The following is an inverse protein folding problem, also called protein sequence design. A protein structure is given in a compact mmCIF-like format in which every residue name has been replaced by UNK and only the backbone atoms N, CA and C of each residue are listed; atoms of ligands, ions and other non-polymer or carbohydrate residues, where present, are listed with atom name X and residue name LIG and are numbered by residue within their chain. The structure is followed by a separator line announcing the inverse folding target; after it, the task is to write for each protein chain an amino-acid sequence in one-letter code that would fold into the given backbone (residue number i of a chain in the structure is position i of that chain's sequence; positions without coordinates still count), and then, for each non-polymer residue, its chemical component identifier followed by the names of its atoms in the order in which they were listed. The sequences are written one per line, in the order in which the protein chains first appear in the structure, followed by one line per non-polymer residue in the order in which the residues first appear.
data_IF_268116246577
#
_entry.id   IF_268116246577
#
_cell.length_a   1.000
_cell.length_b   1.000
_cell.length_c   1.000
_cell.angle_alpha   90.00
_cell.angle_beta   90.00
_cell.angle_gamma   90.00
#
_symmetry.space_group_name_H-M   'P 1'
#
loop_
_entity.id
_entity.type
_entity.pdbx_description
1 polymer ?
#
# COMPACT_ATOMS: atom_id res chain seq x y z
N UNK A 1 -9.52 -17.65 -10.17
CA UNK A 1 -8.82 -17.28 -8.84
C UNK A 1 -8.50 -15.61 -9.66
N UNK A 2 -8.48 -14.86 -8.78
CA UNK A 2 -7.78 -13.02 -9.32
C UNK A 2 -6.37 -12.72 -8.42
N UNK A 3 -5.89 -11.71 -9.63
CA UNK A 3 -4.63 -11.46 -9.36
C UNK A 3 -5.07 -9.93 -9.41
N UNK A 4 -4.62 -9.25 -8.00
CA UNK A 4 -4.64 -7.96 -8.39
C UNK A 4 -3.81 -6.89 -8.52
N UNK A 5 -3.36 -6.07 -8.86
CA UNK A 5 -2.16 -5.41 -9.34
C UNK A 5 -2.50 -3.91 -8.97
N UNK A 6 -1.47 -3.07 -8.72
CA UNK A 6 -1.36 -1.63 -8.65
C UNK A 6 -1.23 -1.28 -9.92
N UNK A 7 -0.98 -1.39 -11.03
CA UNK A 7 -0.92 -0.74 -12.22
C UNK A 7 -1.15 -1.67 -13.88
N UNK A 8 -1.65 -2.73 -13.21
CA UNK A 8 -2.16 -3.56 -14.64
C UNK A 8 -3.42 -2.34 -15.35
N UNK A 9 -3.33 -2.13 -16.58
CA UNK A 9 -2.31 -3.48 -17.31
C UNK A 9 -1.71 -2.72 -18.17
N UNK A 10 -1.11 -1.24 -17.75
CA UNK A 10 0.05 -0.31 -18.76
C UNK A 10 1.15 -0.67 -17.81
N UNK A 11 1.43 -1.45 -16.51
CA UNK A 11 2.80 -1.26 -16.18
C UNK A 11 3.47 0.09 -16.35
N UNK A 12 3.44 0.97 -16.57
CA UNK A 12 3.89 2.48 -16.70
C UNK A 12 4.21 3.28 -16.13
N UNK A 13 3.69 3.40 -14.61
CA UNK A 13 3.74 4.25 -13.62
C UNK A 13 4.63 4.09 -12.66
N UNK A 14 6.11 4.90 -12.34
CA UNK A 14 6.28 6.05 -12.57
C UNK A 14 6.50 5.89 -14.11
N UNK A 15 7.45 5.07 -14.30
CA UNK A 15 8.20 5.04 -15.47
C UNK A 15 7.60 3.35 -16.05
N UNK A 16 8.28 3.05 -17.36
CA UNK A 16 7.79 1.46 -17.88
C UNK A 16 8.59 0.56 -17.08
N UNK A 17 7.55 -0.32 -16.05
CA UNK A 17 8.63 -1.07 -15.22
C UNK A 17 9.38 -2.38 -15.67
N UNK A 18 8.48 -2.38 -17.02
CA UNK A 18 9.36 -3.64 -18.26
C UNK A 18 10.74 -3.63 -18.56
N UNK A 19 11.36 -2.16 -18.88
CA UNK A 19 12.58 -1.88 -19.43
C UNK A 19 13.57 -0.83 -18.36
N UNK A 20 12.32 -0.18 -17.01
CA UNK A 20 13.12 0.38 -15.87
C UNK A 20 13.61 -0.08 -14.91
N UNK A 21 14.28 -0.10 -14.19
CA UNK A 21 14.94 -0.61 -12.71
C UNK A 21 14.52 0.83 -12.30
N UNK A 22 13.72 -0.04 -10.71
CA UNK A 22 13.53 1.31 -9.57
C UNK A 22 15.07 1.11 -8.93
N UNK A 23 15.45 2.94 -8.16
CA UNK A 23 16.23 2.88 -7.39
C UNK A 23 16.47 2.12 -6.37
N UNK A 24 16.93 1.68 -5.34
CA UNK A 24 16.65 1.17 -3.72
C UNK A 24 15.95 0.34 -3.32
N UNK A 25 15.49 -1.08 -3.80
CA UNK A 25 14.70 -1.40 -3.25
C UNK A 25 13.56 -2.08 -4.63
N UNK A 26 13.85 -1.54 -5.56
CA UNK A 26 13.59 -1.51 -7.25
C UNK A 26 12.88 -3.01 -8.04
N UNK A 27 12.35 -3.99 -8.10
CA UNK A 27 12.17 -4.85 -8.73
C UNK A 27 13.35 -5.16 -10.26
N UNK A 28 13.64 -5.97 -10.22
CA UNK A 28 14.94 -5.97 -11.64
C UNK A 28 13.57 -6.07 -12.82
N UNK A 29 13.83 -5.74 -13.85
CA UNK A 29 13.24 -6.10 -15.29
C UNK A 29 13.11 -7.14 -15.28
N UNK A 30 13.86 -8.28 -15.61
CA UNK A 30 13.85 -9.48 -15.74
C UNK A 30 12.80 -10.53 -14.50
N UNK A 31 13.16 -9.96 -13.60
CA UNK A 31 11.86 -10.31 -12.28
C UNK A 31 10.62 -10.16 -12.62
N UNK A 32 10.60 -8.96 -12.89
CA UNK A 32 9.05 -8.09 -13.40
C UNK A 32 8.89 -8.49 -14.74
N UNK A 33 9.33 -9.39 -15.58
CA UNK A 33 9.09 -10.01 -17.00
C UNK A 33 8.55 -11.45 -16.44
N UNK A 34 9.58 -11.76 -16.30
CA UNK A 34 8.91 -13.28 -15.32
C UNK A 34 7.64 -13.36 -14.45
N UNK A 35 7.13 -12.03 -13.96
CA UNK A 35 6.15 -12.08 -13.39
C UNK A 35 4.69 -11.69 -14.83
N UNK A 36 5.36 -10.95 -15.33
CA UNK A 36 4.10 -10.85 -16.75
C UNK A 36 4.03 -12.13 -17.46
N UNK A 37 4.86 -13.01 -17.45
CA UNK A 37 5.00 -14.15 -18.20
C UNK A 37 4.36 -15.58 -17.42
N UNK A 38 4.47 -15.37 -15.96
CA UNK A 38 3.76 -15.92 -15.19
C UNK A 38 1.94 -15.89 -15.09
N UNK A 39 1.66 -14.69 -15.21
CA UNK A 39 0.25 -14.08 -15.26
C UNK A 39 -0.07 -14.29 -16.43
N UNK A 40 0.65 -14.52 -17.53
CA UNK A 40 -0.06 -14.68 -18.84
C UNK A 40 -0.44 -16.25 -19.17
N UNK A 41 0.38 -16.71 -18.00
CA UNK A 41 0.37 -18.28 -18.44
C UNK A 41 -1.04 -18.42 -17.57
N UNK A 42 -0.89 -18.12 -16.33
CA UNK A 42 -2.11 -18.45 -15.45
C UNK A 42 -3.38 -18.24 -15.75
N UNK A 43 -3.22 -16.75 -16.93
CA UNK A 43 -4.41 -15.91 -17.81
C UNK A 43 -4.95 -17.30 -18.63
N UNK A 44 -3.95 -17.62 -19.23
CA UNK A 44 -4.42 -18.58 -20.75
C UNK A 44 -4.70 -19.75 -19.92
N UNK A 45 -4.07 -20.79 -18.89
CA UNK A 45 -4.24 -22.04 -18.74
C UNK A 45 -5.10 -22.57 -17.76
N UNK A 46 -4.67 -21.50 -16.51
CA UNK A 46 -6.33 -21.46 -15.36
C UNK A 46 -6.84 -20.76 -15.29
N UNK A 47 -7.38 -19.34 -16.13
CA UNK A 47 -8.59 -18.69 -16.22
C UNK A 47 -8.39 -17.97 -15.17
N UNK A 48 -7.25 -17.46 -14.71
CA UNK A 48 -6.85 -16.63 -13.83
C UNK A 48 -7.43 -15.19 -14.31
N UNK A 49 -8.21 -14.41 -13.14
CA UNK A 49 -8.04 -12.53 -13.80
C UNK A 49 -6.83 -12.14 -13.09
N UNK A 50 -6.83 -10.80 -13.56
CA UNK A 50 -6.24 -10.17 -13.55
C UNK A 50 -6.79 -8.66 -13.53
N UNK A 51 -6.64 -7.64 -12.42
CA UNK A 51 -7.57 -6.64 -12.28
C UNK A 51 -6.74 -5.26 -11.67
N UNK A 52 -6.99 -4.09 -12.41
CA UNK A 52 -6.17 -3.21 -11.22
C UNK A 52 -6.65 -2.55 -9.90
N UNK A 53 -6.03 -2.55 -9.23
CA UNK A 53 -6.23 -1.95 -7.76
C UNK A 53 -7.11 -0.86 -8.01
N UNK A 54 -8.69 -1.25 -7.84
CA UNK A 54 -9.68 -0.10 -7.74
C UNK A 54 -10.05 0.90 -6.69
N UNK A 55 -9.10 1.92 -6.24
CA UNK A 55 -9.15 2.85 -5.30
C UNK A 55 -10.54 3.44 -5.09
N UNK A 56 -10.99 3.37 -3.86
CA UNK A 56 -12.52 3.60 -3.17
C UNK A 56 -13.03 2.76 -3.41
N UNK A 57 -12.66 1.08 -3.91
CA UNK A 57 -14.03 0.36 -3.88
C UNK A 57 -14.15 -0.46 -2.53
N UNK A 58 -15.30 -0.67 -2.41
CA UNK A 58 -15.38 -2.39 -1.47
C UNK A 58 -16.14 -3.45 -1.87
N UNK A 59 -15.92 -3.29 -3.17
CA UNK A 59 -16.34 -4.28 -3.87
C UNK A 59 -15.63 -5.03 -4.62
N UNK A 60 -14.14 -5.16 -4.64
CA UNK A 60 -13.14 -5.75 -5.17
C UNK A 60 -12.81 -6.88 -4.54
N UNK A 61 -12.47 -6.98 -2.97
CA UNK A 61 -12.29 -7.61 -2.22
C UNK A 61 -13.78 -7.93 -1.30
N UNK A 62 -14.74 -8.89 -1.89
CA UNK A 62 -15.81 -9.56 -1.26
C UNK A 62 -15.65 -11.21 -0.89
N UNK A 63 -16.57 -11.09 0.28
CA UNK A 63 -16.92 -12.50 0.47
C UNK A 63 -17.22 -13.08 -0.60
N UNK A 64 -17.35 -14.72 -0.73
CA UNK A 64 -17.52 -15.42 -1.96
C UNK A 64 -18.61 -16.13 -1.36
N UNK A 65 -18.33 -16.91 -0.13
CA UNK A 65 -18.34 -17.92 0.51
C UNK A 65 -19.66 -17.25 2.01
N UNK A 66 -21.07 -17.30 1.59
CA UNK A 66 -21.99 -16.77 2.30
C UNK A 66 -21.80 -15.59 2.85
N UNK A 67 -22.06 -14.51 1.81
CA UNK A 67 -21.92 -13.11 2.01
C UNK A 67 -22.81 -12.61 3.19
N UNK A 68 -24.47 -13.09 3.22
CA UNK A 68 -25.16 -12.42 3.67
C UNK A 68 -25.30 -13.38 5.35
N UNK A 69 -24.56 -13.53 5.53
CA UNK A 69 -24.39 -14.27 6.82
C UNK A 69 -23.45 -13.27 8.13
N UNK A 70 -22.72 -12.35 6.86
CA UNK A 70 -22.03 -11.66 7.83
C UNK A 70 -21.88 -10.38 6.84
N UNK A 71 -23.35 -9.87 7.33
CA UNK A 71 -23.73 -8.11 6.62
C UNK A 71 -22.63 -7.21 7.33
N UNK A 72 -22.64 -6.52 6.73
CA UNK A 72 -20.91 -5.54 7.48
C UNK A 72 -19.93 -5.81 7.34
N UNK A 73 -19.39 -6.54 6.86
CA UNK A 73 -18.31 -7.07 6.06
C UNK A 73 -16.99 -6.26 5.05
N UNK A 74 -16.29 -5.68 5.40
CA UNK A 74 -16.15 -4.61 4.12
C UNK A 74 -14.42 -4.76 3.66
N UNK A 75 -14.02 -4.66 2.69
CA UNK A 75 -12.91 -4.29 2.79
C UNK A 75 -12.68 -3.41 1.93
N UNK A 76 -12.07 -2.17 2.37
CA UNK A 76 -12.08 -0.62 1.57
C UNK A 76 -10.49 -0.80 0.99
N UNK A 77 -10.47 -0.34 -0.68
CA UNK A 77 -9.26 -0.12 -1.02
C UNK A 77 -8.98 1.62 -0.83
N UNK A 78 -8.27 2.09 0.09
CA UNK A 78 -7.58 3.13 0.64
C UNK A 78 -6.62 3.97 -0.67
N UNK A 79 -5.61 3.24 -1.29
CA UNK A 79 -4.51 4.09 -1.57
C UNK A 79 -3.75 3.02 -2.72
N UNK A 80 -3.33 3.48 -3.80
CA UNK A 80 -2.77 2.19 -4.79
C UNK A 80 -1.79 3.84 -5.71
N UNK A 81 -0.76 3.43 -5.87
CA UNK A 81 0.41 4.13 -6.68
C UNK A 81 0.60 5.44 -5.66
N UNK A 82 0.24 6.83 -6.48
CA UNK A 82 0.43 8.15 -5.30
C UNK A 82 -1.02 8.79 -5.71
N UNK A 83 -1.72 7.81 -5.55
CA UNK A 83 -3.30 7.98 -5.29
C UNK A 83 -3.99 7.91 -3.97
N UNK A 84 -4.36 8.51 -3.55
CA UNK A 84 -5.07 8.40 -2.45
C UNK A 84 -6.79 8.72 -2.25
N UNK A 85 -7.37 7.22 -1.87
CA UNK A 85 -8.73 7.96 -1.64
C UNK A 85 -9.16 9.25 -0.92
N UNK A 86 -10.39 9.90 -1.62
CA UNK A 86 -10.79 10.86 -0.57
C UNK A 86 -12.06 10.85 0.62
N UNK A 87 -11.92 9.66 0.83
CA UNK A 87 -13.59 9.21 1.48
C UNK A 87 -14.70 8.89 0.83
N UNK A 88 -14.45 9.88 -0.34
CA UNK A 88 -16.09 9.79 -1.24
C UNK A 88 -16.14 9.40 -2.53
N UNK A 89 -16.73 8.32 -2.67
CA UNK A 89 -17.32 7.95 -4.09
C UNK A 89 -15.82 6.83 -4.40
N UNK A 90 -15.55 7.17 -5.41
CA UNK A 90 -14.52 6.98 -6.32
C UNK A 90 -13.28 7.68 -6.31
N UNK A 91 -13.76 9.06 -5.86
CA UNK A 91 -12.68 10.64 -5.95
C UNK A 91 -11.46 10.14 -5.23
N UNK A 92 -10.05 10.66 -5.90
CA UNK A 92 -8.76 10.33 -5.66
C UNK A 92 -8.02 11.65 -5.59
N UNK A 93 -7.37 11.83 -5.12
CA UNK A 93 -6.27 12.83 -5.14
C UNK A 93 -4.92 12.41 -4.98
N UNK A 94 -3.58 12.75 -5.79
CA UNK A 94 -2.78 12.81 -6.05
C UNK A 94 -2.06 12.97 -4.42
N UNK A 95 -0.98 11.89 -3.93
CA UNK A 95 0.21 12.93 -2.80
C UNK A 95 1.25 12.95 -2.94
N UNK A 96 1.66 12.86 -4.50
CA UNK A 96 2.98 13.39 -5.41
C UNK A 96 2.51 13.13 -6.47
N UNK A 97 3.47 13.84 -7.53
CA UNK A 97 4.20 13.67 -8.70
C UNK A 97 4.87 12.96 -9.49
N UNK A 98 4.43 12.42 -10.59
CA UNK A 98 5.49 12.07 -11.29
C UNK A 98 7.03 12.35 -11.35
N UNK A 99 7.15 13.61 -11.69
CA UNK A 99 8.46 14.37 -11.15
C UNK A 99 9.05 14.95 -10.12
N UNK A 100 7.86 14.77 -8.63
CA UNK A 100 8.72 14.56 -7.52
C UNK A 100 9.58 13.19 -7.36
N UNK A 101 8.25 12.11 -7.57
CA UNK A 101 9.11 11.09 -7.19
C UNK A 101 10.55 10.81 -8.51
N UNK A 102 10.55 11.17 -9.27
CA UNK A 102 11.73 10.52 -10.10
C UNK A 102 12.95 11.79 -10.08
N UNK A 103 12.62 12.87 -9.20
CA UNK A 103 13.57 14.06 -9.20
C UNK A 103 15.21 13.65 -8.87
N UNK A 104 15.62 12.45 -7.59
CA UNK A 104 16.60 11.97 -7.47
C UNK A 104 17.06 11.23 -8.77
N UNK A 105 17.30 11.69 -10.04
CA UNK A 105 18.08 11.48 -11.05
C UNK A 105 17.45 9.96 -11.44
N UNK A 106 15.75 10.16 -11.28
CA UNK A 106 15.12 9.09 -12.18
C UNK A 106 15.01 7.99 -11.10
N UNK A 107 15.58 7.46 -10.03
CA UNK A 107 15.88 6.31 -8.87
C UNK A 107 14.42 6.82 -8.26
N UNK A 108 13.40 5.72 -7.69
CA UNK A 108 12.73 6.01 -7.01
C UNK A 108 12.66 4.65 -6.46
N UNK A 109 11.99 4.67 -5.63
CA UNK A 109 11.64 3.50 -3.88
C UNK A 109 10.59 3.00 -4.83
N UNK A 110 10.00 1.74 -4.84
CA UNK A 110 8.72 0.69 -5.20
C UNK A 110 7.81 1.24 -4.44
N UNK A 111 8.26 1.30 -2.88
CA UNK A 111 7.49 1.07 -1.47
C UNK A 111 6.42 2.34 -1.41
N UNK A 112 6.61 3.26 -2.30
CA UNK A 112 5.97 4.06 -2.04
C UNK A 112 4.49 4.41 -2.91
N UNK A 113 4.62 3.48 -4.23
CA UNK A 113 3.75 2.79 -4.71
C UNK A 113 2.68 1.70 -4.00
N UNK A 114 3.06 1.47 -2.68
CA UNK A 114 2.48 0.50 -1.93
C UNK A 114 0.65 0.66 -1.86
N UNK A 115 -0.04 -0.66 -2.29
CA UNK A 115 -1.76 -0.15 -1.80
C UNK A 115 -1.77 -0.90 -0.17
N UNK A 116 -2.46 0.24 -0.19
CA UNK A 116 -3.56 0.49 1.57
C UNK A 116 -4.89 0.04 1.24
N UNK A 117 -5.26 -0.63 2.47
CA UNK A 117 -6.65 -1.15 2.39
C UNK A 117 -6.90 -1.23 3.98
N UNK A 118 -8.20 -1.77 3.99
CA UNK A 118 -8.80 -1.51 5.50
C UNK A 118 -9.75 -2.44 5.67
N UNK A 119 -9.87 -3.60 6.82
CA UNK A 119 -10.86 -4.39 6.65
C UNK A 119 -12.01 -3.62 7.90
N UNK A 120 -12.88 -4.31 7.67
CA UNK A 120 -13.59 -3.87 8.80
C UNK A 120 -15.50 -5.27 9.17
N UNK A 121 -15.31 -5.15 10.40
CA UNK A 121 -16.70 -6.34 10.43
C UNK A 121 -17.04 -5.57 11.97
N UNK A 122 -18.32 -5.17 11.66
CA UNK A 122 -18.94 -4.86 13.26
C UNK A 122 -18.04 -3.74 13.23
N UNK A 123 -17.87 -3.85 14.83
CA UNK A 123 -16.87 -2.45 15.59
C UNK A 123 -15.55 -2.66 14.74
N UNK A 124 -14.60 -4.35 14.84
CA UNK A 124 -13.30 -4.15 14.32
C UNK A 124 -12.94 -3.62 12.69
N UNK A 125 -11.51 -2.46 12.83
CA UNK A 125 -11.21 -1.99 12.03
C UNK A 125 -10.25 -2.96 11.72
N UNK A 126 -8.98 -3.38 10.68
CA UNK A 126 -7.97 -3.47 10.86
C UNK A 126 -7.38 -2.62 9.11
N UNK A 127 -6.47 -2.13 9.58
CA UNK A 127 -5.60 -1.27 8.78
C UNK A 127 -4.07 -2.18 7.94
N UNK A 128 -3.80 -2.28 6.51
CA UNK A 128 -2.79 -2.65 6.06
C UNK A 128 -2.45 -2.12 4.97
N UNK A 129 -1.51 -1.64 5.16
CA UNK A 129 -0.66 -0.51 4.24
C UNK A 129 0.85 -0.67 3.53
N UNK A 130 1.26 -1.90 3.64
CA UNK A 130 2.17 -2.64 2.76
C UNK A 130 3.80 -1.16 3.12
N UNK A 131 4.16 -1.43 2.24
CA UNK A 131 5.57 -0.82 2.41
C UNK A 131 5.52 1.08 2.27
N UNK A 132 4.62 1.90 3.06
CA UNK A 132 4.55 3.35 2.44
C UNK A 132 4.97 3.65 3.83
N UNK A 133 5.92 4.98 3.51
CA UNK A 133 6.64 5.64 4.08
C UNK A 133 5.44 6.92 5.00
N UNK A 134 6.12 7.22 5.72
CA UNK A 134 5.84 7.90 7.06
C UNK A 134 6.38 9.30 7.55
N UNK A 135 7.68 9.41 7.20
CA UNK A 135 8.97 10.23 7.83
C UNK A 135 10.16 10.98 6.57
N UNK A 136 10.08 12.31 6.99
CA UNK A 136 10.52 13.19 6.25
C UNK A 136 12.06 13.08 7.10
N UNK A 137 12.99 12.71 6.63
CA UNK A 137 14.14 12.42 6.94
C UNK A 137 15.04 13.84 6.42
N UNK A 138 16.40 13.73 6.47
CA UNK A 138 17.56 15.44 6.36
C UNK A 138 17.56 14.68 4.51
N UNK A 139 16.96 13.65 4.15
CA UNK A 139 17.58 13.59 2.22
C UNK A 139 16.03 13.07 2.01
N UNK A 140 14.66 13.12 2.39
CA UNK A 140 13.35 13.19 1.69
C UNK A 140 12.92 14.31 1.58
N UNK A 141 12.41 14.23 0.57
CA UNK A 141 10.95 15.08 0.41
C UNK A 141 9.81 14.84 1.08
N UNK A 142 8.82 15.88 1.59
CA UNK A 142 7.50 16.29 2.70
C UNK A 142 6.81 15.44 1.97
N UNK A 143 6.46 15.23 0.42
CA UNK A 143 5.63 13.86 0.25
C UNK A 143 6.08 12.52 0.43
N UNK A 144 7.21 12.03 0.90
CA UNK A 144 7.55 11.44 1.44
C UNK A 144 6.96 10.48 2.38
N UNK A 145 6.75 11.50 3.46
CA UNK A 145 5.53 11.24 4.44
C UNK A 145 3.50 11.19 3.75
N UNK A 146 3.91 9.77 3.34
CA UNK A 146 2.36 8.92 2.53
C UNK A 146 1.24 8.33 4.28
N UNK A 147 1.75 9.09 5.09
CA UNK A 147 0.67 8.34 6.39
C UNK A 147 -0.01 9.43 6.82
N UNK A 148 0.92 10.85 6.80
CA UNK A 148 -0.05 11.47 7.60
C UNK A 148 -1.07 12.22 6.92
N UNK A 149 -1.07 12.20 5.74
CA UNK A 149 -2.36 12.04 4.62
C UNK A 149 -3.38 11.45 4.56
N UNK A 150 -2.85 10.29 5.21
CA UNK A 150 -3.80 9.15 5.00
C UNK A 150 -4.07 8.62 6.11
N UNK A 151 -3.71 9.16 7.04
CA UNK A 151 -4.19 9.46 8.68
C UNK A 151 -6.04 8.98 8.61
N UNK A 152 -6.49 11.03 8.09
CA UNK A 152 -8.00 11.11 8.36
C UNK A 152 -8.67 10.59 7.81
N UNK A 153 -8.18 9.77 6.69
CA UNK A 153 -8.88 8.80 5.96
C UNK A 153 -9.24 7.44 6.32
N UNK A 154 -8.12 6.90 7.14
CA UNK A 154 -8.72 5.49 7.74
C UNK A 154 -8.81 5.94 8.60
N UNK A 155 -8.58 6.73 10.03
CA UNK A 155 -9.09 7.09 10.93
C UNK A 155 -9.10 5.59 12.43
N UNK A 156 -9.61 5.92 13.34
CA UNK A 156 -9.26 4.86 14.36
C UNK A 156 -9.26 3.36 14.03
N UNK A 157 -8.58 2.67 14.53
CA UNK A 157 -8.86 1.17 14.12
C UNK A 157 -8.55 0.12 15.40
N UNK A 158 -8.97 -0.94 15.42
CA UNK A 158 -9.46 -1.92 16.71
C UNK A 158 -7.06 -2.54 16.44
N UNK A 159 -7.32 -2.81 15.33
CA UNK A 159 -5.71 -3.21 15.08
C UNK A 159 -4.77 -3.02 13.59
N UNK A 160 -3.66 -2.93 13.41
CA UNK A 160 -3.16 -1.89 12.33
C UNK A 160 -1.85 -2.97 11.71
N UNK A 161 -1.47 -3.45 10.77
CA UNK A 161 0.03 -3.79 10.62
C UNK A 161 0.83 -2.68 10.26
N UNK A 162 2.47 -2.61 10.76
CA UNK A 162 3.13 -0.96 10.80
C UNK A 162 3.39 -1.18 9.66
N UNK A 163 3.65 -0.36 8.67
CA UNK A 163 3.92 -0.19 7.84
C UNK A 163 5.54 -0.27 7.26
N UNK A 164 5.66 -0.75 6.07
CA UNK A 164 7.44 -1.21 6.02
C UNK A 164 8.25 -1.98 6.77
N UNK A 165 7.65 -2.67 7.26
CA UNK A 165 8.20 -3.87 7.92
C UNK A 165 8.41 -3.63 9.47
N UNK A 166 7.97 -2.31 9.86
CA UNK A 166 8.20 -1.62 11.41
C UNK A 166 9.60 -1.04 10.74
N UNK A 167 9.86 -0.32 9.47
CA UNK A 167 11.18 0.39 9.12
C UNK A 167 11.13 1.85 9.97
N UNK A 168 12.55 2.29 10.36
CA UNK A 168 12.54 3.59 11.13
C UNK A 168 11.76 4.57 10.08
N UNK A 169 11.36 4.70 8.67
CA UNK A 169 10.59 5.64 7.88
C UNK A 169 9.27 5.64 8.18
N UNK A 170 9.03 5.00 8.69
CA UNK A 170 7.42 4.32 8.80
C UNK A 170 7.24 4.63 9.54
N UNK A 171 5.67 4.56 9.84
CA UNK A 171 4.71 4.65 11.68
C UNK A 171 5.08 5.61 12.09
N UNK A 172 4.67 6.88 11.67
CA UNK A 172 4.66 8.04 12.33
C UNK A 172 3.88 8.70 13.16
N UNK A 173 4.09 9.45 14.31
CA UNK A 173 3.54 9.90 15.32
C UNK A 173 2.06 10.54 14.83
N UNK A 174 2.03 11.37 13.95
CA UNK A 174 0.78 11.62 13.34
C UNK A 174 -0.27 10.14 13.41
N UNK A 175 0.31 9.48 12.60
CA UNK A 175 -0.43 8.46 11.93
C UNK A 175 -0.93 7.30 13.15
N UNK A 176 -0.24 7.51 14.40
CA UNK A 176 -0.25 6.64 15.61
C UNK A 176 -1.39 7.44 16.24
N UNK A 177 -1.39 8.04 16.32
CA UNK A 177 -2.69 8.73 17.26
C UNK A 177 -3.95 9.23 16.60
N UNK A 178 -3.91 9.48 15.18
CA UNK A 178 -5.23 9.29 14.50
C UNK A 178 -5.45 7.67 14.41
N UNK A 179 -4.77 7.31 13.95
CA UNK A 179 -5.76 5.60 14.00
C UNK A 179 -5.36 4.87 15.82
N UNK A 180 -5.21 5.11 16.35
CA UNK A 180 -4.86 4.78 18.05
C UNK A 180 -5.44 3.31 18.16
N UNK A 181 -4.31 2.50 17.61
CA UNK A 181 -4.57 1.10 17.26
C UNK A 181 -4.36 0.32 18.78
N UNK A 182 -4.87 -0.42 19.19
CA UNK A 182 -4.91 -1.92 20.23
C UNK A 182 -4.28 -2.79 20.04
N UNK A 183 -3.59 -2.86 18.78
CA UNK A 183 -3.02 -4.29 18.35
C UNK A 183 -2.08 -3.16 17.34
N UNK A 184 -0.93 -3.31 17.54
CA UNK A 184 -0.38 -3.13 16.27
C UNK A 184 0.70 -5.11 15.91
N UNK A 185 1.42 -4.88 14.71
CA UNK A 185 1.53 -6.05 14.02
C UNK A 185 2.85 -5.65 13.56
N UNK A 186 3.89 -5.75 14.16
CA UNK A 186 5.46 -5.54 13.19
C UNK A 186 5.51 -7.12 12.02
N UNK A 187 6.06 -6.79 11.10
CA UNK A 187 5.66 -8.08 10.12
C UNK A 187 7.38 -8.27 9.67
N UNK A 188 8.65 -8.36 10.53
CA UNK A 188 9.68 -8.30 10.26
C UNK A 188 10.22 -9.63 10.37
N UNK A 189 12.05 -9.66 9.71
CA UNK A 189 12.43 -10.96 9.37
C UNK A 189 13.57 -10.50 9.66
N UNK A 190 14.20 -9.32 9.79
CA UNK A 190 15.64 -8.78 9.26
C UNK A 190 16.10 -7.99 10.61
N UNK A 191 17.06 -8.35 10.60
CA UNK A 191 17.95 -7.82 11.88
C UNK A 191 17.17 -6.13 12.37
N UNK A 192 17.69 -5.52 11.10
CA UNK A 192 17.01 -3.41 11.56
C UNK A 192 15.74 -3.48 11.36
N UNK A 193 14.95 -4.03 11.35
CA UNK A 193 13.10 -4.49 11.52
C UNK A 193 12.68 -4.89 12.44
N UNK A 194 11.97 -4.72 14.05
CA UNK A 194 11.50 -3.24 14.11
C UNK A 194 12.61 -2.68 13.79
N UNK A 195 12.52 -1.11 13.35
CA UNK A 195 13.86 0.09 13.30
C UNK A 195 13.40 0.16 15.43
N UNK A 196 14.38 0.72 16.30
CA UNK A 196 14.33 1.02 17.33
C UNK A 196 13.22 2.12 17.99
N UNK A 197 13.45 3.25 16.61
CA UNK A 197 12.63 4.63 16.41
C UNK A 197 11.07 3.94 16.16
N UNK A 198 10.43 3.06 15.84
CA UNK A 198 9.65 2.59 15.90
C UNK A 198 8.95 2.39 16.97
N UNK A 199 9.97 1.60 17.95
CA UNK A 199 9.48 1.31 18.98
C UNK A 199 9.26 2.08 20.33
N UNK A 200 10.41 3.08 20.24
CA UNK A 200 10.11 4.65 20.97
C UNK A 200 8.35 5.27 20.61
N UNK A 201 8.39 5.32 19.37
CA UNK A 201 6.86 6.24 18.93
C UNK A 201 5.77 4.88 19.49
N UNK A 202 5.97 3.79 19.73
CA UNK A 202 4.91 2.87 20.09
C UNK A 202 4.98 3.05 21.47
N UNK A 203 5.48 3.73 22.74
CA UNK A 203 5.48 4.25 23.78
C UNK A 203 4.83 4.97 24.32
#
# INVERSE_FOLDING_TARGET
KTYVDRDYPNYNFPVDLRTNVSGNGGVEPATFQNLLKFLEFQKTNNGMKVEKFDIGSNKQFALKKDPKSYPGFEIRNIKSNNLLWTGKGKNTTPLFTKEELLAKNGKFNDNQMSTALVVKYGKFKYYAGGDNSGLVDQDHAEWYDIETPMAPIVGKVSAMSLNHHSNRDATNRNFLDVLDPKVVVAQSWSTDHPGSEVGQRLL
#
